data_IF_471757300307
#
_entry.id   IF_471757300307
#
_cell.length_a   1.000
_cell.length_b   1.000
_cell.length_c   1.000
_cell.angle_alpha   90.00
_cell.angle_beta   90.00
_cell.angle_gamma   90.00
#
_symmetry.space_group_name_H-M   'P 1'
#
loop_
_entity.id
_entity.type
_entity.pdbx_description
1 polymer ?
#
# COMPACT_ATOMS: atom_id res chain seq x y z
N UNK A 1 29.04 -19.96 5.49
CA UNK A 1 27.90 -19.82 4.73
C UNK A 1 26.93 -20.89 5.75
N UNK A 2 25.42 -20.97 5.93
CA UNK A 2 24.74 -21.74 6.74
C UNK A 2 24.19 -22.44 6.12
N UNK A 3 23.93 -23.53 6.16
CA UNK A 3 23.86 -24.82 5.17
C UNK A 3 22.95 -25.63 6.55
N UNK A 4 21.27 -24.83 6.97
CA UNK A 4 20.40 -25.60 7.84
C UNK A 4 19.80 -27.52 7.44
N UNK A 5 20.20 -27.58 6.09
CA UNK A 5 19.47 -29.11 5.99
C UNK A 5 20.51 -30.26 6.12
N UNK A 6 21.63 -29.92 6.26
CA UNK A 6 22.71 -31.04 6.60
C UNK A 6 22.74 -31.63 7.84
N UNK A 7 22.55 -32.90 7.70
CA UNK A 7 22.02 -33.64 8.85
C UNK A 7 23.51 -33.88 9.91
N UNK A 8 24.76 -33.78 9.19
CA UNK A 8 26.21 -33.58 9.70
C UNK A 8 26.13 -32.56 10.28
N UNK A 9 25.69 -31.60 9.75
CA UNK A 9 26.11 -30.49 10.45
C UNK A 9 25.35 -29.90 11.84
N UNK A 10 23.95 -30.47 12.00
CA UNK A 10 23.40 -30.77 13.17
C UNK A 10 23.46 -31.95 14.42
N UNK A 11 23.96 -32.83 13.87
CA UNK A 11 24.37 -33.52 14.94
C UNK A 11 26.05 -32.78 15.69
N UNK A 12 26.88 -32.44 14.88
CA UNK A 12 28.03 -32.21 15.12
C UNK A 12 27.44 -30.25 16.04
N UNK A 13 26.57 -29.71 15.96
CA UNK A 13 26.04 -28.74 16.29
C UNK A 13 25.61 -28.93 18.21
N UNK A 14 24.43 -30.42 17.81
CA UNK A 14 24.12 -30.67 19.60
C UNK A 14 25.66 -31.39 20.19
N UNK A 15 26.53 -32.07 19.11
CA UNK A 15 27.30 -32.96 20.11
C UNK A 15 28.45 -31.85 20.87
N UNK A 16 28.55 -31.37 20.56
CA UNK A 16 29.09 -29.35 20.65
C UNK A 16 28.28 -28.20 21.34
N UNK A 17 27.31 -28.83 21.94
CA UNK A 17 26.30 -27.43 22.58
C UNK A 17 26.67 -26.30 22.04
N UNK A 18 26.54 -26.29 20.72
CA UNK A 18 26.37 -24.97 20.07
C UNK A 18 24.99 -24.19 19.47
N UNK A 19 23.73 -25.54 19.76
CA UNK A 19 22.48 -25.11 19.72
C UNK A 19 21.80 -24.65 20.96
N UNK A 20 21.08 -23.44 20.65
CA UNK A 20 20.33 -23.29 22.29
C UNK A 20 19.68 -24.45 22.91
N UNK A 21 19.20 -24.74 24.22
CA UNK A 21 19.13 -25.52 24.51
C UNK A 21 17.42 -25.58 24.66
N UNK A 22 16.74 -24.24 24.14
CA UNK A 22 15.53 -24.29 23.99
C UNK A 22 14.66 -24.74 22.03
N UNK A 23 15.60 -25.75 21.62
CA UNK A 23 15.14 -25.82 20.35
C UNK A 23 13.63 -26.87 19.90
N UNK A 24 12.74 -26.73 19.81
CA UNK A 24 11.41 -27.49 19.92
C UNK A 24 12.43 -28.91 18.93
N UNK A 25 11.38 -29.66 18.73
CA UNK A 25 11.72 -31.07 18.01
C UNK A 25 11.12 -31.10 16.61
N UNK A 26 11.90 -31.66 16.00
CA UNK A 26 11.44 -31.44 14.74
C UNK A 26 10.18 -31.05 14.35
N UNK A 27 9.22 -32.40 14.84
CA UNK A 27 7.41 -32.26 14.89
C UNK A 27 6.91 -31.39 15.09
N UNK A 28 7.17 -30.57 16.14
CA UNK A 28 6.65 -29.45 16.31
C UNK A 28 7.42 -28.13 16.02
N UNK A 29 8.53 -28.06 15.36
CA UNK A 29 8.80 -26.96 14.24
C UNK A 29 7.95 -27.02 13.16
N UNK A 30 7.91 -28.42 12.52
CA UNK A 30 7.54 -28.79 11.19
C UNK A 30 5.99 -28.32 11.66
N UNK A 31 5.06 -28.41 12.45
CA UNK A 31 3.40 -27.74 13.16
C UNK A 31 3.89 -26.66 13.40
N UNK A 32 4.76 -25.80 13.53
CA UNK A 32 5.47 -24.20 13.78
C UNK A 32 5.09 -23.73 12.10
N UNK A 33 5.59 -24.33 11.74
CA UNK A 33 6.03 -23.87 10.30
C UNK A 33 4.53 -24.48 9.43
N UNK A 34 3.90 -25.02 9.51
CA UNK A 34 2.70 -25.91 8.84
C UNK A 34 1.57 -24.69 9.42
N UNK A 35 1.76 -24.31 10.91
CA UNK A 35 0.91 -23.50 11.06
C UNK A 35 0.63 -21.83 10.49
N UNK A 36 2.40 -21.63 10.08
CA UNK A 36 2.55 -20.39 9.77
C UNK A 36 2.73 -20.56 7.93
N UNK A 37 2.51 -21.97 7.52
CA UNK A 37 2.27 -21.92 5.62
C UNK A 37 1.15 -21.50 5.27
N UNK A 38 0.49 -20.65 5.59
CA UNK A 38 -0.71 -19.74 5.36
C UNK A 38 0.23 -18.49 4.97
N UNK A 39 1.23 -18.28 5.30
CA UNK A 39 2.30 -17.36 5.10
C UNK A 39 2.76 -17.67 3.69
N UNK A 40 3.12 -18.59 3.47
CA UNK A 40 4.08 -19.39 2.61
C UNK A 40 3.14 -19.43 1.76
N UNK A 41 2.59 -19.14 1.48
CA UNK A 41 1.97 -19.52 -0.44
C UNK A 41 2.53 -18.27 -0.85
N UNK A 42 3.76 -18.27 -1.22
CA UNK A 42 4.04 -17.10 -1.96
C UNK A 42 3.88 -16.26 -3.40
N UNK A 43 2.96 -17.60 -3.78
CA UNK A 43 2.52 -17.31 -5.46
C UNK A 43 0.62 -16.54 -4.61
N UNK A 44 0.51 -17.17 -3.99
CA UNK A 44 -1.10 -16.60 -3.19
C UNK A 44 -0.43 -14.64 -2.91
N UNK A 45 0.60 -14.74 -2.17
CA UNK A 45 1.07 -13.08 -1.33
C UNK A 45 1.83 -12.85 -3.19
N UNK A 46 2.15 -13.00 -3.96
CA UNK A 46 2.40 -11.93 -5.32
C UNK A 46 1.47 -11.75 -6.10
N UNK A 47 0.33 -12.73 -5.81
CA UNK A 47 -0.96 -12.40 -6.78
C UNK A 47 -1.86 -11.41 -6.30
N UNK A 48 -1.93 -11.30 -5.05
CA UNK A 48 -2.43 -10.49 -3.88
C UNK A 48 -1.58 -9.15 -4.27
N UNK A 49 -0.30 -9.02 -3.91
CA UNK A 49 0.43 -7.75 -4.06
C UNK A 49 0.55 -6.92 -5.80
N UNK A 50 0.39 -8.25 -6.68
CA UNK A 50 0.03 -7.53 -7.95
C UNK A 50 -1.37 -6.95 -8.22
N UNK A 51 -2.10 -7.49 -7.75
CA UNK A 51 -3.59 -7.17 -7.74
C UNK A 51 -3.60 -5.46 -7.04
N UNK A 52 -3.22 -5.46 -5.66
CA UNK A 52 -3.03 -4.03 -4.99
C UNK A 52 -2.14 -3.29 -5.55
N UNK A 53 -1.31 -3.20 -6.10
CA UNK A 53 0.00 -2.66 -6.97
C UNK A 53 -1.35 -1.66 -7.85
N UNK A 54 -2.32 -2.93 -8.64
CA UNK A 54 -2.88 -1.82 -9.53
C UNK A 54 -3.82 -1.08 -9.22
N UNK A 55 -4.40 -0.97 -7.63
CA UNK A 55 -5.31 0.34 -7.39
C UNK A 55 -4.69 1.11 -6.61
N UNK A 56 -2.98 1.30 -6.54
CA UNK A 56 -2.28 2.33 -5.50
C UNK A 56 -2.18 3.43 -7.11
N UNK A 57 -2.39 4.54 -6.75
CA UNK A 57 -1.97 5.75 -7.71
C UNK A 57 -1.15 6.81 -7.16
N UNK A 58 -0.54 7.83 -7.96
CA UNK A 58 0.48 8.64 -7.78
C UNK A 58 -0.35 9.56 -8.02
N UNK A 59 -0.61 10.63 -6.64
CA UNK A 59 -0.87 11.99 -6.67
C UNK A 59 -0.08 12.77 -6.95
N UNK A 60 -0.66 13.86 -8.15
CA UNK A 60 0.05 14.69 -9.11
C UNK A 60 -0.94 16.07 -8.82
N UNK A 61 0.02 17.43 -7.99
CA UNK A 61 -0.77 19.03 -8.12
C UNK A 61 0.29 19.47 -9.19
N UNK A 62 -0.15 19.92 -9.84
CA UNK A 62 0.20 21.02 -11.07
C UNK A 62 1.50 20.39 -11.76
N UNK A 63 0.72 19.02 -12.18
CA UNK A 63 1.67 18.10 -13.03
C UNK A 63 3.00 17.69 -11.60
N UNK A 64 2.85 17.66 -11.00
CA UNK A 64 3.98 17.12 -10.02
C UNK A 64 3.66 16.80 -8.86
N UNK A 65 4.53 15.29 -8.62
CA UNK A 65 4.66 14.20 -7.57
C UNK A 65 4.54 14.36 -6.58
N UNK A 66 3.08 14.75 -6.00
CA UNK A 66 2.78 14.92 -4.75
C UNK A 66 2.55 14.28 -3.50
N UNK A 67 2.32 12.87 -4.00
CA UNK A 67 1.66 11.67 -2.81
C UNK A 67 1.72 10.51 -3.73
N UNK A 68 1.07 9.42 -2.56
CA UNK A 68 0.43 8.45 -3.08
C UNK A 68 -0.91 8.30 -2.90
N UNK A 69 -1.66 7.53 -3.27
CA UNK A 69 -3.42 7.23 -2.93
C UNK A 69 -3.46 5.55 -3.59
N UNK A 70 -4.62 5.17 -2.92
CA UNK A 70 -5.59 3.89 -3.59
C UNK A 70 -6.60 4.05 -3.50
N UNK A 71 -7.33 3.21 -4.42
CA UNK A 71 -8.75 3.61 -4.36
C UNK A 71 -9.43 2.11 -3.56
N UNK A 72 -10.82 2.88 -2.87
CA UNK A 72 -10.94 2.34 -1.42
C UNK A 72 -12.58 2.64 -1.61
N UNK A 73 -13.27 2.71 -3.41
CA UNK A 73 -14.38 2.56 -3.78
C UNK A 73 -14.10 2.66 -5.50
N UNK A 74 -14.97 2.44 -6.69
CA UNK A 74 -14.74 2.81 -8.09
C UNK A 74 -14.59 3.93 -8.36
N UNK A 75 -14.39 5.10 -7.93
CA UNK A 75 -13.81 6.48 -7.96
C UNK A 75 -13.41 7.54 -7.04
N UNK A 76 -13.10 6.29 -5.76
CA UNK A 76 -13.02 7.15 -4.21
C UNK A 76 -11.14 7.01 -4.24
N UNK A 77 -10.31 7.59 -4.01
CA UNK A 77 -9.29 7.66 -3.21
C UNK A 77 -8.80 8.01 -2.05
N UNK A 78 -8.24 7.11 -1.53
CA UNK A 78 -7.82 7.58 0.07
C UNK A 78 -6.29 7.60 -0.09
N UNK A 79 -6.14 9.28 0.25
CA UNK A 79 -4.22 9.50 0.50
C UNK A 79 -4.58 10.49 1.61
N UNK A 80 -3.07 10.36 1.92
CA UNK A 80 -2.61 11.27 3.38
C UNK A 80 -3.00 12.96 3.19
N UNK A 81 -3.77 13.64 4.32
CA UNK A 81 -4.24 14.79 4.38
C UNK A 81 -3.28 15.60 3.66
N UNK A 82 -1.95 15.92 4.38
CA UNK A 82 -0.96 16.48 4.02
C UNK A 82 -0.67 16.55 2.60
N UNK A 83 -0.93 15.41 1.75
CA UNK A 83 -0.40 15.79 0.31
C UNK A 83 -1.23 16.47 -0.27
N UNK A 84 -2.33 16.73 0.17
CA UNK A 84 -3.44 17.81 -0.74
C UNK A 84 -3.76 18.86 -0.01
N UNK A 85 -3.55 18.99 1.35
CA UNK A 85 -3.16 20.20 2.52
C UNK A 85 -3.17 21.74 1.61
N UNK A 86 -2.52 21.49 0.40
CA UNK A 86 -2.05 23.13 0.04
C UNK A 86 -3.23 23.50 -1.18
N UNK A 87 -3.56 22.56 -1.64
CA UNK A 87 -5.26 22.77 -2.18
C UNK A 87 -6.34 23.20 -1.26
N UNK A 88 -6.58 22.32 -0.37
CA UNK A 88 -7.96 22.61 0.69
C UNK A 88 -7.26 23.74 1.40
N UNK A 89 -6.09 24.65 1.66
CA UNK A 89 -6.04 25.64 2.40
C UNK A 89 -6.10 26.88 1.18
N UNK A 90 -6.62 26.48 -0.03
CA UNK A 90 -6.84 27.67 -0.93
C UNK A 90 -5.51 27.92 -1.70
N UNK A 91 -4.22 27.36 -1.90
CA UNK A 91 -3.23 27.34 -2.16
C UNK A 91 -3.09 27.24 -3.59
N UNK A 92 -4.21 26.65 -4.04
CA UNK A 92 -4.52 26.01 -5.65
C UNK A 92 -5.82 25.94 -5.98
N UNK A 93 -6.28 24.95 -6.83
CA UNK A 93 -6.88 24.81 -7.46
C UNK A 93 -8.01 23.38 -7.31
N UNK A 94 -8.80 22.67 -7.23
CA UNK A 94 -8.95 21.19 -7.02
C UNK A 94 -8.66 20.53 -8.87
N UNK A 95 -9.00 21.27 -9.92
CA UNK A 95 -8.39 21.44 -11.20
C UNK A 95 -6.89 20.99 -11.33
N UNK A 96 -6.24 21.60 -9.99
CA UNK A 96 -4.36 21.32 -10.26
C UNK A 96 -4.03 19.69 -9.64
N UNK A 97 -5.41 19.02 -9.08
CA UNK A 97 -5.53 17.62 -8.75
C UNK A 97 -5.66 16.48 -9.81
N UNK A 98 -4.61 15.92 -9.74
CA UNK A 98 -4.70 14.58 -10.43
C UNK A 98 -4.37 13.18 -10.25
N UNK A 99 -5.14 11.97 -10.16
CA UNK A 99 -4.46 11.18 -9.74
C UNK A 99 -3.86 9.66 -10.86
N UNK A 100 -2.49 9.34 -11.06
CA UNK A 100 -2.27 8.65 -12.20
C UNK A 100 -1.76 7.17 -11.78
N UNK A 101 -2.91 6.44 -12.47
CA UNK A 101 -2.88 5.11 -12.16
C UNK A 101 -1.53 4.06 -13.29
N UNK A 102 -1.38 3.05 -13.29
CA UNK A 102 -0.57 2.40 -14.06
C UNK A 102 0.61 2.85 -14.64
N UNK A 103 1.27 4.04 -13.62
CA UNK A 103 2.62 4.21 -13.71
C UNK A 103 4.00 3.47 -13.31
N UNK A 104 4.61 3.35 -14.29
CA UNK A 104 5.53 2.31 -14.70
C UNK A 104 6.83 3.08 -14.82
N UNK A 105 7.76 3.29 -13.57
CA UNK A 105 9.42 3.57 -14.40
C UNK A 105 10.64 2.93 -13.48
N UNK A 106 11.36 2.57 -14.13
CA UNK A 106 12.58 1.32 -13.59
C UNK A 106 13.57 2.71 -12.72
N UNK A 107 14.56 2.12 -12.15
CA UNK A 107 15.74 2.96 -11.24
C UNK A 107 16.62 3.71 -12.13
N UNK A 108 17.05 3.25 -13.30
CA UNK A 108 17.68 4.34 -14.20
C UNK A 108 16.60 5.22 -14.86
N UNK A 109 15.71 5.64 -14.89
CA UNK A 109 14.58 6.41 -15.23
C UNK A 109 13.94 6.41 -16.07
N UNK A 110 14.19 5.45 -16.27
CA UNK A 110 13.11 4.50 -17.63
C UNK A 110 11.86 4.53 -17.62
N UNK A 111 10.96 5.38 -17.99
CA UNK A 111 9.27 5.29 -18.30
C UNK A 111 8.49 4.27 -18.58
N UNK A 112 8.25 3.27 -18.03
CA UNK A 112 7.85 1.77 -19.11
C UNK A 112 6.39 1.96 -18.49
N UNK A 113 5.83 2.59 -18.30
CA UNK A 113 3.95 3.05 -18.76
C UNK A 113 4.17 4.44 -18.27
N UNK A 114 3.79 5.15 -18.65
CA UNK A 114 3.23 6.13 -18.98
C UNK A 114 2.23 6.80 -17.75
N UNK A 115 1.12 5.86 -17.54
CA UNK A 115 0.17 5.73 -16.75
C UNK A 115 -1.27 6.26 -17.40
N UNK A 116 -2.47 6.00 -17.06
CA UNK A 116 -3.33 6.64 -17.53
C UNK A 116 -4.08 7.66 -16.03
N UNK A 117 -3.98 9.06 -16.79
CA UNK A 117 -4.68 9.98 -16.15
C UNK A 117 -5.67 10.47 -15.18
N UNK A 118 -6.17 11.07 -14.25
CA UNK A 118 -7.55 11.21 -13.71
C UNK A 118 -7.78 12.53 -13.10
N UNK A 119 -8.20 13.60 -13.33
CA UNK A 119 -8.96 14.18 -12.77
C UNK A 119 -9.84 14.17 -11.82
N UNK A 120 -10.01 15.10 -9.91
CA UNK A 120 -10.42 14.97 -9.19
C UNK A 120 -12.51 15.68 -9.89
N UNK A 121 -13.21 15.25 -9.06
CA UNK A 121 -14.30 15.35 -9.25
C UNK A 121 -14.65 17.08 -9.43
N UNK A 122 -14.17 17.65 -9.77
CA UNK A 122 -14.58 19.39 -9.49
C UNK A 122 -14.70 20.33 -8.47
N UNK A 123 -16.10 20.16 -7.92
CA UNK A 123 -16.78 20.95 -6.75
C UNK A 123 -16.64 20.37 -5.54
N UNK A 124 -17.18 18.13 -5.94
CA UNK A 124 -16.87 17.69 -4.53
C UNK A 124 -15.79 16.84 -4.79
N UNK A 125 -14.91 17.73 -4.98
CA UNK A 125 -13.31 16.43 -5.22
C UNK A 125 -13.18 15.95 -3.57
N UNK A 126 -13.29 16.60 -2.91
CA UNK A 126 -13.05 16.18 -1.39
C UNK A 126 -14.18 15.35 -0.44
N UNK A 127 -14.28 14.27 -0.67
CA UNK A 127 -15.53 13.95 0.09
C UNK A 127 -15.59 13.90 1.49
N UNK A 128 -14.17 13.71 2.30
CA UNK A 128 -13.94 13.78 3.69
C UNK A 128 -12.26 13.90 4.15
N UNK A 129 -11.66 14.37 5.10
CA UNK A 129 -10.76 14.42 5.53
C UNK A 129 -10.45 14.97 7.42
N UNK A 130 -9.43 14.18 7.55
CA UNK A 130 -8.38 14.66 8.68
C UNK A 130 -7.57 15.30 8.41
N UNK A 131 -6.73 16.09 9.71
CA UNK A 131 -5.78 17.10 9.79
C UNK A 131 -4.80 15.47 10.31
N UNK A 132 -3.31 15.68 10.20
CA UNK A 132 -2.30 15.54 10.76
C UNK A 132 -2.48 16.01 11.92
N UNK A 133 -2.00 15.08 13.83
CA UNK A 133 -1.69 15.36 14.78
C UNK A 133 -0.45 16.83 14.74
N UNK A 134 -0.14 18.17 15.19
CA UNK A 134 0.91 18.86 15.26
C UNK A 134 2.23 18.23 16.51
N UNK A 135 2.04 16.79 16.74
CA UNK A 135 3.22 16.20 17.51
C UNK A 135 3.47 15.42 16.26
N UNK A 136 3.22 15.37 15.22
CA UNK A 136 3.49 14.58 13.92
C UNK A 136 4.87 15.17 13.48
N UNK A 137 4.99 16.56 13.61
CA UNK A 137 5.93 17.86 13.22
C UNK A 137 7.04 17.76 14.13
N UNK A 138 6.92 17.20 14.97
CA UNK A 138 7.96 17.55 16.25
C UNK A 138 9.10 16.34 15.66
N UNK A 139 10.78 16.86 16.20
CA UNK A 139 11.62 16.26 15.85
C UNK A 139 11.83 14.57 16.91
N UNK A 140 12.34 14.05 16.73
CA UNK A 140 12.21 12.41 17.86
C UNK A 140 13.39 12.72 18.58
N UNK A 141 13.24 12.30 20.24
CA UNK A 141 11.67 11.44 20.42
C UNK A 141 10.35 12.50 20.61
N UNK A 142 9.85 12.20 19.92
CA UNK A 142 7.94 12.81 19.85
C UNK A 142 7.76 12.63 21.17
N UNK A 143 7.65 13.87 21.90
CA UNK A 143 6.83 13.72 22.69
C UNK A 143 5.37 14.95 23.27
N UNK A 144 4.58 14.24 23.56
CA UNK A 144 3.09 14.75 23.37
C UNK A 144 1.87 13.71 23.21
N UNK A 145 0.72 14.24 23.58
CA UNK A 145 -0.41 13.46 23.97
C UNK A 145 -0.68 13.51 22.25
N UNK A 146 -1.26 12.38 21.62
CA UNK A 146 -1.85 12.54 20.15
C UNK A 146 -3.36 12.52 20.23
N UNK A 147 -4.07 13.29 19.33
CA UNK A 147 -5.20 13.13 19.18
C UNK A 147 -5.86 12.05 18.57
N UNK A 148 -6.76 11.04 18.90
CA UNK A 148 -7.14 9.88 17.95
C UNK A 148 -8.21 10.16 16.82
N UNK A 149 -8.39 11.64 16.79
CA UNK A 149 -9.26 12.24 15.54
C UNK A 149 -8.12 12.95 14.68
N UNK A 150 -7.22 13.00 14.81
CA UNK A 150 -5.90 13.13 13.94
C UNK A 150 -5.46 12.39 12.75
N UNK A 151 -6.06 11.86 11.84
CA UNK A 151 -5.86 10.43 11.22
C UNK A 151 -4.82 11.04 10.00
N UNK A 152 -4.39 12.04 9.50
CA UNK A 152 -3.93 12.68 8.23
C UNK A 152 -4.23 11.57 7.10
N UNK A 153 -5.29 11.85 6.70
CA UNK A 153 -6.29 11.45 5.53
C UNK A 153 -6.84 12.51 5.29
N UNK A 154 -6.94 11.87 3.79
CA UNK A 154 -7.80 12.64 2.32
C UNK A 154 -8.75 11.66 1.90
N UNK A 155 -9.72 11.66 1.53
CA UNK A 155 -10.84 10.84 0.52
C UNK A 155 -10.87 11.70 -0.38
N UNK A 156 -10.24 11.62 -1.43
CA UNK A 156 -10.64 12.02 -3.40
C UNK A 156 -11.93 11.53 -3.71
N UNK A 157 -12.82 12.18 -4.50
CA UNK A 157 -13.70 11.75 -5.76
C UNK A 157 -12.93 12.07 -6.40
N UNK A 158 -12.79 11.02 -7.63
CA UNK A 158 -12.54 11.05 -9.18
C UNK A 158 -13.54 11.47 -9.87
N UNK A 159 -12.74 12.05 -10.85
CA UNK A 159 -13.57 11.91 -12.50
C UNK A 159 -13.66 11.00 -13.00
N UNK A 160 -15.03 10.27 -12.97
CA UNK A 160 -15.02 8.94 -13.88
C UNK A 160 -14.75 7.50 -12.29
N UNK A 161 -14.82 6.59 -13.00
CA UNK A 161 -14.37 5.66 -11.89
C UNK A 161 -13.51 4.19 -12.47
N UNK A 162 -12.57 4.96 -12.06
CA UNK A 162 -10.97 4.10 -12.53
C UNK A 162 -10.89 2.64 -11.76
N UNK A 163 -11.78 2.33 -10.94
CA UNK A 163 -11.75 1.12 -10.10
C UNK A 163 -12.64 -0.15 -11.41
N UNK A 164 -13.74 0.49 -12.38
CA UNK A 164 -14.17 -0.38 -12.93
C UNK A 164 -13.54 -0.72 -14.12
N UNK A 165 -12.66 0.35 -14.67
CA UNK A 165 -12.14 0.15 -15.91
C UNK A 165 -10.75 -0.75 -15.52
N UNK A 166 -9.98 -1.36 -16.79
CA UNK A 166 -8.94 -2.40 -17.31
C UNK A 166 -8.01 -1.57 -16.30
N UNK A 167 -7.12 -2.73 -16.17
CA UNK A 167 -5.14 -2.00 -15.95
C UNK A 167 -4.48 -2.08 -17.33
N UNK A 168 -4.16 -0.91 -17.44
CA UNK A 168 -3.84 -0.29 -18.79
C UNK A 168 -4.09 -0.05 -19.78
N UNK A 169 -3.80 0.31 -20.84
CA UNK A 169 -4.16 -0.22 -22.37
C UNK A 169 -4.82 -0.99 -22.50
N UNK A 170 -5.63 -1.57 -22.92
CA UNK A 170 -6.44 -3.01 -23.23
C UNK A 170 -7.82 -3.00 -24.00
N UNK A 171 -7.16 -3.59 -25.40
CA UNK A 171 -8.43 -3.20 -26.10
C UNK A 171 -9.22 -4.79 -26.48
N UNK A 172 -8.85 -5.95 -25.29
CA UNK A 172 -9.87 -7.41 -24.50
C UNK A 172 -10.95 -6.72 -23.60
N UNK A 173 -12.19 -6.91 -24.12
CA UNK A 173 -13.17 -6.78 -23.99
C UNK A 173 -13.75 -8.03 -22.18
N UNK A 174 -12.85 -8.37 -22.35
CA UNK A 174 -12.90 -9.13 -20.93
C UNK A 174 -12.01 -9.43 -20.39
N UNK A 175 -11.12 -7.74 -20.38
CA UNK A 175 -10.50 -7.72 -19.14
C UNK A 175 -10.84 -7.42 -17.38
N UNK A 176 -10.37 -7.80 -16.97
CA UNK A 176 -10.92 -8.04 -15.77
C UNK A 176 -10.46 -6.29 -14.88
N UNK A 177 -11.68 -5.66 -14.25
CA UNK A 177 -11.68 -4.52 -13.71
C UNK A 177 -10.50 -4.61 -12.68
N UNK A 178 -9.55 -3.64 -12.45
CA UNK A 178 -8.60 -3.17 -11.18
C UNK A 178 -9.19 -3.49 -10.47
N UNK A 179 -10.15 -2.68 -9.66
CA UNK A 179 -10.95 -2.97 -8.32
C UNK A 179 -10.57 -1.85 -7.69
N UNK A 180 -10.48 -2.39 -6.42
CA UNK A 180 -10.41 -1.28 -4.99
C UNK A 180 -10.17 -1.93 -4.12
N UNK A 181 -9.60 -1.42 -3.04
CA UNK A 181 -9.32 -2.50 -1.57
C UNK A 181 -10.94 -2.38 -0.72
N UNK A 182 -11.22 -3.29 -0.62
CA UNK A 182 -12.45 -3.19 0.00
C UNK A 182 -12.13 -2.80 1.89
N UNK A 183 -12.75 -2.35 2.61
CA UNK A 183 -12.40 -1.37 3.93
C UNK A 183 -13.35 -3.38 4.75
N UNK A 184 -12.78 -3.58 5.88
CA UNK A 184 -13.60 -4.80 6.30
C UNK A 184 -14.76 -4.43 6.85
N UNK A 185 -15.73 -4.79 6.90
CA UNK A 185 -16.64 -4.94 7.93
C UNK A 185 -16.55 -4.91 8.99
N UNK A 186 -15.84 -5.55 9.88
CA UNK A 186 -15.47 -5.84 10.95
C UNK A 186 -13.94 -6.13 11.86
N UNK A 187 -13.96 -5.49 12.71
CA UNK A 187 -12.59 -5.43 12.90
C UNK A 187 -11.91 -6.74 13.00
N UNK A 188 -10.37 -6.43 12.92
CA UNK A 188 -9.89 -7.84 12.98
C UNK A 188 -9.24 -7.99 14.51
N UNK A 189 -9.46 -8.74 14.99
CA UNK A 189 -8.91 -9.74 16.25
C UNK A 189 -7.29 -9.53 16.49
#
# INVERSE_FOLDING_TARGET
QANPGNDQLLAFAQQFGLAPDNTPPRPELEKLINQANSYLDIAQWRTKLGEIETRVCRVEIQGDAAGTGFLVGPGAVLTNYHVVKSIIDGNGAPADVQVRFDYKRLSDGTTLSAGKVYAVDGANWLADYSIYDPVDLLPMPKVGAVDPAHLDYALLQIDGEPGHEPVGETTDPQAPPRGWIEIPEAEHD
#
